data_IF_694252924315
#
_entry.id   IF_694252924315
#
_cell.length_a   1.000
_cell.length_b   1.000
_cell.length_c   1.000
_cell.angle_alpha   90.00
_cell.angle_beta   90.00
_cell.angle_gamma   90.00
#
_symmetry.space_group_name_H-M   'P 1'
#
loop_
_entity.id
_entity.type
_entity.pdbx_description
1 polymer ?
#
# COMPACT_ATOMS: atom_id res chain seq x y z
N UNK A 1 -10.29 -8.01 -12.40
CA UNK A 1 -9.25 -7.50 -12.05
C UNK A 1 -8.50 -6.20 -12.61
N UNK A 2 -9.23 -5.87 -13.74
CA UNK A 2 -8.82 -4.48 -14.69
C UNK A 2 -9.14 -3.37 -13.51
N UNK A 3 -10.72 -2.93 -13.31
CA UNK A 3 -11.05 -2.13 -12.22
C UNK A 3 -10.20 -1.99 -10.98
N UNK A 4 -9.71 -3.05 -10.45
CA UNK A 4 -8.77 -2.80 -9.25
C UNK A 4 -7.66 -2.29 -9.88
N UNK A 5 -6.74 -2.76 -10.49
CA UNK A 5 -5.94 -2.62 -11.72
C UNK A 5 -5.84 -0.79 -11.59
N UNK A 6 -6.63 0.15 -12.18
CA UNK A 6 -7.36 1.19 -12.92
C UNK A 6 -6.86 1.61 -11.21
N UNK A 7 -7.29 1.71 -10.18
CA UNK A 7 -8.01 2.34 -8.99
C UNK A 7 -6.78 2.43 -8.39
N UNK A 8 -5.99 1.60 -8.41
CA UNK A 8 -4.54 1.26 -7.84
C UNK A 8 -3.61 1.91 -8.41
N UNK A 9 -3.90 1.87 -9.59
CA UNK A 9 -3.27 2.68 -10.55
C UNK A 9 -2.84 4.51 -10.26
N UNK A 10 -4.08 4.62 -10.23
CA UNK A 10 -4.72 5.71 -9.68
C UNK A 10 -4.20 6.35 -8.32
N UNK A 11 -4.25 5.73 -7.25
CA UNK A 11 -3.88 5.25 -6.17
C UNK A 11 -2.04 6.26 -5.90
N UNK A 12 -1.29 4.86 -6.68
CA UNK A 12 0.14 5.35 -6.89
C UNK A 12 0.04 6.80 -7.76
N UNK A 13 -0.52 6.95 -8.57
CA UNK A 13 0.42 8.43 -9.27
C UNK A 13 -0.32 9.42 -8.01
N UNK A 14 -1.29 9.78 -7.59
CA UNK A 14 -1.33 10.26 -6.76
C UNK A 14 -0.24 10.39 -5.38
N UNK A 15 0.09 8.98 -4.79
CA UNK A 15 0.85 8.93 -3.71
C UNK A 15 2.02 9.67 -4.98
N UNK A 16 2.80 9.70 -5.59
CA UNK A 16 3.75 9.74 -6.42
C UNK A 16 3.16 11.58 -6.46
N UNK A 17 2.66 12.20 -6.90
CA UNK A 17 2.27 13.56 -6.97
C UNK A 17 2.17 14.24 -5.65
N UNK A 18 1.00 13.83 -4.84
CA UNK A 18 1.47 14.09 -3.35
C UNK A 18 2.91 14.62 -2.61
N UNK A 19 3.73 13.03 -2.99
CA UNK A 19 5.33 13.15 -2.23
C UNK A 19 5.56 13.76 -3.02
N UNK A 20 6.03 14.69 -3.91
CA UNK A 20 6.70 15.35 -4.93
C UNK A 20 6.45 16.60 -4.34
N UNK A 21 4.83 16.82 -4.29
CA UNK A 21 4.41 18.35 -3.92
C UNK A 21 4.57 18.85 -2.64
N UNK A 22 4.38 17.64 -1.47
CA UNK A 22 4.81 17.85 -0.10
C UNK A 22 5.96 17.76 -0.17
N UNK A 23 7.05 17.07 -0.88
CA UNK A 23 8.15 16.70 -0.23
C UNK A 23 8.56 15.64 0.91
N UNK A 24 7.59 14.62 0.96
CA UNK A 24 7.37 13.84 2.30
C UNK A 24 7.00 12.67 1.35
N UNK A 25 7.01 11.47 2.13
CA UNK A 25 6.67 10.43 1.44
C UNK A 25 5.41 9.97 1.53
N UNK A 26 4.98 9.45 0.91
CA UNK A 26 2.97 9.01 1.32
C UNK A 26 2.81 7.57 1.23
N UNK A 27 3.98 7.22 1.14
CA UNK A 27 3.49 5.52 1.67
C UNK A 27 4.17 5.15 2.81
N UNK A 28 3.61 4.15 3.88
CA UNK A 28 5.03 3.57 4.73
C UNK A 28 5.81 2.82 4.36
N UNK A 29 6.30 2.77 5.11
CA UNK A 29 8.13 1.73 4.93
C UNK A 29 7.68 0.55 4.72
N UNK A 30 6.95 -0.17 5.73
CA UNK A 30 6.63 -1.71 5.37
C UNK A 30 5.72 -1.86 4.41
N UNK A 31 4.70 -1.17 4.23
CA UNK A 31 4.00 -1.32 3.31
C UNK A 31 4.19 -1.42 1.98
N UNK A 32 5.26 -0.08 1.28
CA UNK A 32 5.48 -0.11 0.38
C UNK A 32 6.68 -1.66 0.37
N UNK A 33 7.79 -1.53 1.01
CA UNK A 33 8.31 -3.03 1.01
C UNK A 33 7.88 -4.53 0.39
N UNK A 34 6.47 -4.53 1.43
CA UNK A 34 5.05 -5.68 0.73
C UNK A 34 4.96 -5.77 -0.66
N UNK A 35 4.85 -4.59 -1.04
CA UNK A 35 3.94 -3.80 -2.18
C UNK A 35 5.12 -4.41 -3.10
N UNK A 36 6.26 -4.00 -3.30
CA UNK A 36 7.77 -3.70 -3.82
C UNK A 36 7.51 -5.45 -4.20
N UNK A 37 7.44 -6.15 -2.99
CA UNK A 37 8.04 -7.82 -3.20
C UNK A 37 6.97 -8.09 -3.53
N UNK A 38 5.75 -8.20 -3.42
CA UNK A 38 4.39 -8.76 -3.96
C UNK A 38 4.34 -8.79 -5.59
N UNK A 39 4.91 -7.78 -5.85
CA UNK A 39 4.00 -6.79 -7.48
C UNK A 39 5.91 -8.08 -8.20
N UNK A 40 6.86 -7.57 -7.85
CA UNK A 40 7.75 -8.33 -8.25
C UNK A 40 8.13 -10.10 -7.92
N UNK A 41 7.49 -10.04 -7.31
CA UNK A 41 7.19 -11.79 -7.56
C UNK A 41 6.50 -12.63 -8.15
N UNK A 42 5.39 -11.92 -8.04
CA UNK A 42 4.16 -12.18 -9.22
C UNK A 42 4.20 -12.15 -10.11
N UNK A 43 5.25 -11.13 -10.97
CA UNK A 43 5.56 -10.57 -12.14
C UNK A 43 7.07 -11.43 -12.74
N UNK A 44 7.53 -12.03 -12.18
CA UNK A 44 8.95 -12.85 -12.16
C UNK A 44 9.30 -13.98 -12.05
N UNK A 45 8.38 -14.28 -10.60
CA UNK A 45 8.92 -15.73 -9.83
C UNK A 45 7.92 -16.46 -9.83
N UNK A 46 6.48 -15.83 -9.64
CA UNK A 46 5.33 -16.74 -9.93
C UNK A 46 4.77 -16.08 -10.84
N UNK A 47 4.46 -15.89 -12.20
CA UNK A 47 4.33 -14.60 -12.92
C UNK A 47 2.75 -15.07 -13.23
N UNK A 48 1.65 -13.78 -12.69
CA UNK A 48 0.47 -14.49 -13.00
C UNK A 48 -0.28 -14.71 -14.45
N UNK A 49 -1.10 -15.00 -14.87
CA UNK A 49 -1.35 -15.27 -15.73
C UNK A 49 -2.17 -13.86 -16.49
N UNK A 50 -1.92 -13.77 -18.00
CA UNK A 50 -2.19 -12.23 -18.34
C UNK A 50 -3.59 -12.59 -17.98
N UNK A 51 -4.35 -11.17 -18.15
CA UNK A 51 -3.80 -10.13 -18.36
C UNK A 51 -2.97 -9.25 -17.74
N UNK A 52 -3.15 -9.79 -16.19
CA UNK A 52 -3.04 -9.27 -14.53
C UNK A 52 -1.02 -9.13 -14.70
N UNK A 53 -0.50 -10.17 -15.54
CA UNK A 53 0.77 -10.27 -15.55
C UNK A 53 1.61 -8.01 -16.05
N UNK A 54 0.60 -7.99 -16.86
CA UNK A 54 0.76 -6.31 -17.58
C UNK A 54 0.66 -5.49 -16.00
N UNK A 55 -0.27 -5.32 -15.35
CA UNK A 55 -0.99 -4.92 -14.45
C UNK A 55 0.09 -5.24 -13.41
N UNK A 56 0.81 -5.79 -13.28
CA UNK A 56 1.97 -6.07 -12.12
C UNK A 56 3.21 -5.54 -12.42
N UNK A 57 3.61 -5.44 -13.41
CA UNK A 57 4.61 -4.76 -14.69
C UNK A 57 4.64 -3.68 -14.47
N UNK A 58 2.99 -2.96 -14.18
CA UNK A 58 2.62 -1.57 -14.22
C UNK A 58 2.84 -0.79 -13.54
N UNK A 59 2.69 -1.68 -12.62
CA UNK A 59 2.57 -1.32 -10.50
C UNK A 59 3.64 -1.24 -10.28
N UNK A 60 4.54 -2.44 -10.50
CA UNK A 60 6.06 -2.48 -9.78
C UNK A 60 6.79 -0.99 -10.50
N UNK A 61 6.24 -0.79 -11.51
CA UNK A 61 6.92 0.54 -11.96
C UNK A 61 7.07 1.17 -10.98
N UNK A 62 5.26 1.66 -10.99
CA UNK A 62 4.97 3.04 -9.74
C UNK A 62 5.74 2.36 -8.41
N UNK A 63 5.81 1.25 -8.03
CA UNK A 63 6.27 1.05 -6.29
C UNK A 63 7.43 1.16 -6.67
N UNK A 64 8.58 1.65 -7.72
CA UNK A 64 10.17 1.60 -7.88
C UNK A 64 9.89 3.20 -7.59
N UNK A 65 9.10 4.07 -8.20
CA UNK A 65 8.93 5.33 -8.18
C UNK A 65 8.75 5.73 -6.63
N UNK A 66 7.85 5.36 -5.71
CA UNK A 66 7.24 5.64 -4.75
C UNK A 66 8.55 5.16 -3.88
N UNK A 67 9.29 4.17 -3.46
CA UNK A 67 9.99 3.54 -2.95
C UNK A 67 11.86 4.86 -3.06
N UNK A 68 11.54 5.50 -4.50
CA UNK A 68 12.69 6.58 -4.68
C UNK A 68 12.25 7.42 -3.96
N UNK A 69 11.05 8.02 -4.05
CA UNK A 69 10.47 8.84 -2.96
C UNK A 69 10.64 8.92 -1.61
N UNK A 70 10.41 7.64 -0.92
CA UNK A 70 10.46 7.00 0.28
C UNK A 70 12.15 7.15 0.35
N UNK A 71 13.23 6.82 0.22
CA UNK A 71 14.74 7.44 0.22
C UNK A 71 15.04 8.54 -0.13
N UNK A 72 14.13 9.22 -0.77
CA UNK A 72 14.40 10.83 -0.72
C UNK A 72 14.07 11.43 0.48
N UNK A 73 12.64 11.48 0.92
CA UNK A 73 11.96 12.15 1.44
C UNK A 73 11.54 11.51 2.79
N UNK A 74 11.78 10.03 3.08
CA UNK A 74 11.76 9.53 4.15
C UNK A 74 13.02 9.35 5.70
N UNK A 75 14.26 10.21 4.79
CA UNK A 75 15.22 10.11 5.66
C UNK A 75 15.07 11.12 6.36
N UNK A 76 14.10 12.37 6.36
CA UNK A 76 13.74 13.34 7.71
C UNK A 76 12.83 12.92 8.89
N UNK A 77 12.40 11.78 8.52
CA UNK A 77 11.58 11.44 9.45
C UNK A 77 11.96 10.18 10.45
N UNK A 78 13.26 9.93 10.47
CA UNK A 78 14.45 8.78 10.98
C UNK A 78 14.49 9.64 12.40
N UNK A 79 14.37 9.00 13.29
CA UNK A 79 14.83 9.97 14.53
C UNK A 79 16.22 10.53 14.85
N UNK A 80 16.10 11.48 14.90
CA UNK A 80 17.40 12.26 15.30
C UNK A 80 18.56 11.78 16.07
N UNK A 81 18.28 10.60 16.87
CA UNK A 81 19.33 10.15 17.98
C UNK A 81 19.53 9.05 17.59
N UNK A 82 19.39 8.74 16.13
CA UNK A 82 19.45 7.62 15.79
C UNK A 82 20.90 7.60 14.19
N UNK A 83 21.71 6.42 14.10
CA UNK A 83 22.82 6.69 13.28
C UNK A 83 22.22 6.75 11.78
N UNK A 84 21.86 7.68 10.82
CA UNK A 84 21.38 7.92 9.80
C UNK A 84 21.37 7.02 8.57
N UNK A 85 22.98 5.73 8.97
CA UNK A 85 22.91 4.33 8.14
C UNK A 85 21.57 3.57 8.38
N UNK A 86 21.21 3.77 9.72
CA UNK A 86 20.09 2.75 10.36
C UNK A 86 18.74 2.88 9.20
N UNK A 87 18.51 3.48 8.63
CA UNK A 87 17.68 4.39 7.75
C UNK A 87 17.59 3.45 7.11
N UNK A 88 18.48 2.79 6.30
CA UNK A 88 19.04 2.27 5.11
C UNK A 88 19.21 0.81 5.10
N UNK A 89 19.71 0.68 6.50
CA UNK A 89 19.85 -0.88 7.14
C UNK A 89 18.36 -1.34 7.28
N UNK A 90 17.36 -0.96 7.88
CA UNK A 90 16.05 -1.47 8.15
C UNK A 90 14.89 -1.16 7.35
N UNK A 91 15.54 -0.31 5.92
CA UNK A 91 14.91 -0.19 4.84
C UNK A 91 14.99 -1.64 4.04
N UNK A 92 16.12 -1.89 3.83
CA UNK A 92 16.59 -3.18 3.02
C UNK A 92 16.11 -4.30 3.85
N UNK A 93 16.42 -4.48 4.89
CA UNK A 93 16.22 -5.35 5.76
C UNK A 93 14.30 -6.07 6.04
N UNK A 94 13.71 -4.76 5.94
CA UNK A 94 12.46 -4.96 5.72
C UNK A 94 12.10 -5.76 4.13
N UNK A 95 12.61 -4.73 3.55
CA UNK A 95 12.33 -5.52 1.52
C UNK A 95 12.63 -6.60 1.56
N UNK A 96 13.82 -7.24 2.28
CA UNK A 96 14.42 -8.63 1.76
C UNK A 96 13.23 -9.15 3.01
N UNK A 97 12.65 -9.33 3.90
CA UNK A 97 12.28 -9.67 4.31
C UNK A 97 10.35 -10.04 3.93
N UNK A 98 9.76 -8.87 3.87
CA UNK A 98 8.93 -8.55 3.02
C UNK A 98 9.00 -9.88 1.61
N UNK A 99 9.71 -9.71 0.56
CA UNK A 99 9.78 -10.64 0.11
C UNK A 99 10.19 -12.52 0.27
N UNK A 100 10.71 -12.73 1.18
CA UNK A 100 10.82 -13.82 1.39
C UNK A 100 9.50 -14.17 2.55
N UNK A 101 9.18 -13.69 3.05
CA UNK A 101 7.52 -13.54 4.02
C UNK A 101 6.53 -14.49 2.90
N UNK A 102 6.95 -13.23 1.81
CA UNK A 102 6.07 -13.74 0.77
C UNK A 102 6.00 -14.96 -0.04
N UNK A 103 7.25 -14.84 -0.81
CA UNK A 103 7.41 -16.43 -1.15
C UNK A 103 7.19 -17.69 -0.22
N UNK A 104 7.13 -17.74 0.68
CA UNK A 104 7.29 -18.38 2.40
C UNK A 104 5.87 -18.98 2.05
N UNK A 105 4.82 -17.80 2.30
CA UNK A 105 3.47 -17.37 2.45
C UNK A 105 2.91 -18.50 1.19
N UNK A 106 3.59 -18.46 0.08
CA UNK A 106 2.78 -19.03 -0.97
C UNK A 106 3.03 -20.14 -1.44
N UNK A 107 4.16 -20.52 -0.93
CA UNK A 107 4.69 -22.06 -0.89
C UNK A 107 3.98 -22.70 0.35
N UNK A 108 3.60 -22.60 1.51
CA UNK A 108 2.99 -22.38 2.72
C UNK A 108 1.51 -23.06 2.42
N UNK A 109 0.86 -22.07 1.31
CA UNK A 109 -1.02 -22.04 1.45
C UNK A 109 -1.03 -22.72 -0.03
N UNK A 110 0.03 -22.64 -0.71
CA UNK A 110 0.07 -23.04 -2.03
C UNK A 110 -0.88 -22.28 -2.73
N UNK A 111 -0.33 -21.14 -2.78
CA UNK A 111 -0.99 -20.25 -3.10
C UNK A 111 -0.14 -19.42 -3.57
N UNK A 112 -0.04 -19.62 -5.27
CA UNK A 112 0.90 -19.26 -6.27
C UNK A 112 0.35 -18.03 -7.15
N UNK A 113 -0.74 -17.66 -6.54
CA UNK A 113 -1.19 -16.44 -7.46
C UNK A 113 -1.54 -15.26 -6.14
N UNK A 114 -1.22 -15.36 -5.02
CA UNK A 114 -0.56 -14.69 -3.61
C UNK A 114 -2.01 -13.90 -3.71
N UNK A 115 -3.44 -14.11 -3.50
CA UNK A 115 -4.40 -13.52 -2.49
C UNK A 115 -4.12 -13.50 -1.57
N UNK A 116 -3.76 -14.78 -0.09
CA UNK A 116 -3.75 -14.05 1.14
C UNK A 116 -2.53 -13.20 1.57
N UNK A 117 -1.30 -13.38 0.61
CA UNK A 117 -0.28 -12.07 0.85
C UNK A 117 -0.81 -10.91 0.36
N UNK A 118 -1.63 -10.79 -0.90
CA UNK A 118 -1.95 -9.21 -1.08
C UNK A 118 -2.88 -8.69 0.03
N UNK A 119 -4.01 -9.48 0.46
CA UNK A 119 -5.01 -9.25 1.15
C UNK A 119 -4.29 -8.89 2.63
N UNK A 120 -3.65 -9.69 3.28
CA UNK A 120 -2.44 -9.40 4.26
C UNK A 120 -1.53 -8.33 4.57
N UNK A 121 -1.05 -8.05 3.27
CA UNK A 121 -0.19 -6.76 3.23
C UNK A 121 -1.31 -5.48 3.13
N UNK A 122 -2.34 -5.69 2.08
CA UNK A 122 -3.10 -4.18 2.49
C UNK A 122 -3.82 -4.27 3.68
N UNK A 123 -4.15 -4.98 4.44
CA UNK A 123 -4.54 -4.95 5.97
C UNK A 123 -3.46 -4.24 6.43
N UNK A 124 -2.21 -4.70 6.78
CA UNK A 124 -1.12 -4.04 7.41
C UNK A 124 -1.12 -2.44 6.91
N UNK A 125 -0.88 -2.37 5.23
CA UNK A 125 -0.68 -1.02 4.82
C UNK A 125 -2.30 -0.22 5.39
N UNK A 126 -3.20 -0.25 5.45
CA UNK A 126 -4.64 0.45 5.88
C UNK A 126 -4.07 0.74 7.42
N UNK A 127 -3.31 -0.23 8.22
CA UNK A 127 -3.07 0.27 9.52
C UNK A 127 -1.94 0.99 9.62
N UNK A 128 -0.94 1.21 8.97
CA UNK A 128 -0.11 2.12 8.90
C UNK A 128 -0.06 3.46 7.63
N UNK A 129 -1.40 3.38 7.32
CA UNK A 129 -2.09 4.79 6.80
C UNK A 129 -2.23 5.49 7.92
N UNK A 130 -3.18 4.68 8.65
CA UNK A 130 -3.45 5.49 9.74
C UNK A 130 -2.54 5.66 11.12
N UNK A 131 -1.71 5.01 11.45
CA UNK A 131 -0.74 5.45 12.21
C UNK A 131 0.47 6.75 11.72
N UNK A 132 0.37 6.89 10.01
CA UNK A 132 1.12 7.47 9.48
C UNK A 132 0.44 8.90 9.89
N UNK A 133 -0.44 9.17 9.45
CA UNK A 133 -1.78 10.09 9.96
C UNK A 133 -1.40 10.77 11.25
N UNK A 134 -1.65 9.96 12.13
CA UNK A 134 -1.82 9.79 13.74
C UNK A 134 -0.36 10.51 14.01
N UNK A 135 0.70 9.68 13.47
CA UNK A 135 2.12 9.93 13.67
C UNK A 135 2.57 11.96 13.45
N UNK A 136 2.18 11.46 12.13
CA UNK A 136 2.42 12.81 11.42
C UNK A 136 1.62 14.04 12.27
N UNK A 137 0.72 13.94 12.56
CA UNK A 137 -0.64 14.82 13.13
C UNK A 137 -0.67 16.33 11.75
N UNK A 138 -0.34 15.29 10.23
CA UNK A 138 -0.64 16.41 9.48
C UNK A 138 -0.87 15.00 8.29
N UNK A 139 -1.23 16.36 6.97
CA UNK A 139 -2.21 15.29 5.70
C UNK A 139 -1.27 15.01 4.77
N UNK A 140 0.43 15.23 5.14
CA UNK A 140 1.55 15.73 4.01
C UNK A 140 1.73 13.97 3.63
N UNK A 141 1.85 14.03 2.47
CA UNK A 141 2.10 13.01 1.17
C UNK A 141 0.95 12.09 1.10
N UNK A 142 -0.50 12.71 2.03
CA UNK A 142 -1.78 12.23 1.76
C UNK A 142 -2.84 12.71 0.96
N UNK A 143 -3.91 12.37 0.28
CA UNK A 143 -4.75 12.98 0.60
C UNK A 143 -6.49 12.29 -0.05
N UNK A 144 -7.13 12.67 0.01
CA UNK A 144 -8.78 11.87 -0.11
C UNK A 144 -9.10 11.18 -0.93
N UNK A 145 -8.50 11.51 -2.11
CA UNK A 145 -8.63 10.52 -3.27
C UNK A 145 -7.28 9.66 -3.26
N UNK A 146 -6.56 9.54 -2.50
CA UNK A 146 -5.55 8.45 -2.38
C UNK A 146 -6.14 7.69 -1.25
N UNK A 147 -6.99 7.68 -0.58
CA UNK A 147 -7.64 6.77 0.22
C UNK A 147 -8.91 6.45 0.04
N UNK A 148 -10.03 7.00 -1.12
CA UNK A 148 -10.71 6.19 -1.86
C UNK A 148 -10.24 5.73 -2.87
N UNK A 149 -9.20 6.10 -3.67
CA UNK A 149 -9.09 5.75 -4.70
C UNK A 149 -7.97 4.06 -4.00
N UNK A 150 -7.90 3.62 -3.18
CA UNK A 150 -7.11 2.70 -2.28
C UNK A 150 -8.05 1.65 -2.06
N UNK A 151 -9.08 2.35 -1.18
CA UNK A 151 -10.28 1.47 -0.69
C UNK A 151 -11.43 1.00 -1.95
N UNK A 152 -11.69 1.64 -3.05
CA UNK A 152 -12.53 1.66 -3.97
C UNK A 152 -11.71 0.16 -4.60
N UNK A 153 -10.48 0.49 -5.35
CA UNK A 153 -9.71 -0.34 -5.50
C UNK A 153 -9.42 -1.68 -4.98
N UNK A 154 -9.80 -1.66 -3.65
CA UNK A 154 -9.60 -2.91 -2.65
C UNK A 154 -10.77 -3.76 -2.81
N UNK A 155 -12.13 -3.38 -3.03
CA UNK A 155 -13.38 -3.34 -3.13
C UNK A 155 -13.87 -4.24 -4.33
N UNK A 156 -13.22 -4.39 -5.41
CA UNK A 156 -13.54 -4.85 -6.58
C UNK A 156 -12.53 -6.40 -6.42
N UNK A 157 -11.40 -6.45 -6.12
CA UNK A 157 -10.83 -7.85 -5.99
C UNK A 157 -11.48 -8.69 -4.38
N UNK A 158 -12.10 -7.99 -3.51
CA UNK A 158 -12.39 -8.58 -2.09
C UNK A 158 -13.78 -9.15 -2.87
N UNK A 159 -15.02 -8.45 -3.43
CA UNK A 159 -16.27 -8.93 -3.93
C UNK A 159 -15.92 -9.91 -4.63
N UNK A 160 -14.93 -9.99 -6.02
CA UNK A 160 -14.51 -10.98 -6.70
C UNK A 160 -14.01 -12.38 -5.96
N UNK A 161 -13.08 -12.41 -4.79
CA UNK A 161 -12.39 -13.05 -4.42
C UNK A 161 -13.36 -13.82 -3.32
N UNK A 162 -14.98 -13.33 -2.50
CA UNK A 162 -15.63 -13.93 -1.97
C UNK A 162 -16.36 -14.66 -2.97
N UNK A 163 -16.70 -14.44 -3.87
CA UNK A 163 -17.44 -14.88 -4.99
C UNK A 163 -16.53 -16.27 -5.29
N UNK A 164 -15.54 -16.65 -5.27
CA UNK A 164 -15.06 -17.28 -5.67
C UNK A 164 -13.80 -18.49 -4.41
N UNK A 165 -14.06 -17.47 -3.69
CA UNK A 165 -14.09 -18.53 -1.61
C UNK A 165 -14.95 -18.13 -0.92
N UNK A 166 -16.04 -18.72 -1.05
CA UNK A 166 -17.29 -18.28 -0.10
C UNK A 166 -16.56 -18.54 1.01
N UNK A 167 -15.77 -19.78 1.11
CA UNK A 167 -15.96 -20.58 2.66
C UNK A 167 -14.57 -19.97 3.50
N UNK A 168 -13.69 -18.74 2.78
CA UNK A 168 -12.43 -18.93 3.25
C UNK A 168 -12.83 -17.04 4.63
N UNK A 169 -12.78 -18.44 5.38
CA UNK A 169 -12.99 -17.28 6.70
C UNK A 169 -11.74 -16.05 7.03
N UNK A 170 -11.01 -16.57 6.62
CA UNK A 170 -9.38 -15.26 6.81
C UNK A 170 -9.88 -14.64 5.65
N UNK A 171 -10.06 -14.96 4.37
CA UNK A 171 -10.41 -13.64 3.39
C UNK A 171 -11.13 -12.77 3.99
N UNK A 172 -13.03 -13.46 4.21
CA UNK A 172 -14.12 -12.64 5.00
C UNK A 172 -12.93 -11.64 5.97
N UNK A 173 -12.16 -12.17 6.57
CA UNK A 173 -11.73 -11.30 8.11
C UNK A 173 -10.84 -10.37 7.37
N UNK A 174 -10.30 -10.81 6.36
CA UNK A 174 -9.22 -9.29 5.97
C UNK A 174 -10.14 -8.47 5.20
N UNK A 175 -10.91 -8.66 4.13
CA UNK A 175 -12.15 -7.94 3.54
C UNK A 175 -12.81 -6.66 4.27
N UNK A 176 -13.46 -7.76 5.62
CA UNK A 176 -14.09 -6.52 6.40
C UNK A 176 -12.98 -5.93 7.11
N UNK A 177 -12.07 -6.16 7.71
CA UNK A 177 -10.75 -5.50 8.29
C UNK A 177 -10.61 -4.33 7.63
N UNK A 178 -10.40 -4.93 6.38
CA UNK A 178 -9.29 -3.59 5.37
C UNK A 178 -10.38 -2.71 5.52
N UNK A 179 -12.11 -3.09 4.42
CA UNK A 179 -12.64 -1.97 4.58
C UNK A 179 -13.17 -1.08 5.72
N UNK A 180 -13.15 -1.98 6.92
CA UNK A 180 -13.79 -0.83 8.25
C UNK A 180 -12.31 0.27 8.49
N UNK A 181 -10.88 -0.29 8.00
CA UNK A 181 -9.53 0.73 8.38
C UNK A 181 -9.78 1.58 7.62
N UNK A 182 -9.79 1.21 6.03
CA UNK A 182 -9.84 2.17 4.75
C UNK A 182 -10.83 3.62 5.37
N UNK A 183 -12.18 3.08 5.66
CA UNK A 183 -13.20 4.22 5.78
C UNK A 183 -12.50 4.69 7.08
N UNK A 184 -12.23 4.03 8.04
CA UNK A 184 -11.72 4.99 9.33
C UNK A 184 -10.65 6.22 8.99
N UNK A 185 -9.63 5.70 8.08
CA UNK A 185 -8.65 6.48 7.76
C UNK A 185 -9.06 7.64 6.81
N UNK A 186 -9.72 7.24 5.87
CA UNK A 186 -10.78 8.13 4.81
C UNK A 186 -11.08 9.09 6.16
N UNK A 187 -11.98 9.04 7.42
CA UNK A 187 -12.77 9.43 7.72
C UNK A 187 -11.84 10.87 8.92
N UNK A 188 -10.66 10.24 9.59
CA UNK A 188 -9.71 10.84 10.16
C UNK A 188 -8.79 11.79 9.79
N UNK A 189 -8.30 11.01 8.22
CA UNK A 189 -7.72 12.02 7.09
C UNK A 189 -8.81 13.25 6.82
N UNK A 190 -9.91 13.63 6.30
CA UNK A 190 -11.30 13.93 6.10
C UNK A 190 -10.90 15.47 7.43
N UNK A 191 -11.16 14.55 8.57
CA UNK A 191 -11.46 15.62 9.58
C UNK A 191 -9.97 16.30 9.88
N UNK A 192 -9.14 15.73 9.34
CA UNK A 192 -7.90 16.88 9.64
C UNK A 192 -7.95 17.61 8.75
N UNK A 193 -7.87 17.01 7.47
CA UNK A 193 -7.43 18.21 6.60
C UNK A 193 -8.49 19.78 6.95
N UNK A 194 -9.86 19.33 7.67
CA UNK A 194 -10.64 20.36 7.59
C UNK A 194 -9.74 20.89 8.56
N UNK A 195 -9.77 20.28 9.99
CA UNK A 195 -9.26 21.29 11.28
C UNK A 195 -7.71 21.46 10.70
N UNK A 196 -6.87 21.82 9.45
CA UNK A 196 -5.92 22.26 8.95
C UNK A 196 -6.27 23.39 7.60
N UNK A 197 -7.93 23.61 7.80
CA UNK A 197 -7.41 24.34 6.94
C UNK A 197 -8.33 24.56 5.43
N UNK A 198 -7.26 22.77 5.10
CA UNK A 198 -7.33 22.23 3.80
C UNK A 198 -8.59 21.48 2.95
N UNK A 199 -8.71 22.11 2.31
CA UNK A 199 -9.86 21.62 1.13
C UNK A 199 -10.18 20.02 0.94
N UNK A 200 -10.46 19.17 1.19
CA UNK A 200 -10.32 17.82 0.82
C UNK A 200 -10.41 17.44 -0.55
N UNK A 201 -11.23 18.51 -1.21
CA UNK A 201 -11.66 18.00 -2.75
C UNK A 201 -10.61 18.84 -3.72
N UNK A 202 -9.95 19.71 -3.09
CA UNK A 202 -8.82 21.08 -4.11
C UNK A 202 -7.80 19.94 -3.76
N UNK A 203 -7.32 18.83 -2.94
CA UNK A 203 -6.52 18.43 -2.47
C UNK A 203 -5.68 16.96 -3.28
N UNK A 204 -5.49 17.28 -4.64
CA UNK A 204 -4.56 16.05 -5.54
C UNK A 204 -2.96 16.14 -5.38
#
# INVERSE_FOLDING_TARGET
>A
MIGSGLFWTIAYILILRRGYKDKYYGMPMAALCANVSWEFIFAFVYPHPQPQLYIDYLWLVFDVGILVQYLAYGRSEFPEHLPKKLFYVTFLFTLVYCALTITAMAQEFNDYIGIYAAFAQNLMMSVLFIRMLLKRNSSRGQSGYIALSKMVGTIFPSILFYLYFPNSNLLLLLFCGIFVLDVVYFLLLYAKMKTDGINPWKRI
#
